data_IF_499772666816
#
_entry.id   IF_499772666816
#
_cell.length_a   1.000
_cell.length_b   1.000
_cell.length_c   1.000
_cell.angle_alpha   90.00
_cell.angle_beta   90.00
_cell.angle_gamma   90.00
#
_symmetry.space_group_name_H-M   'P 1'
#
loop_
_entity.id
_entity.type
_entity.pdbx_description
1 polymer ?
#
# COMPACT_ATOMS: atom_id res chain seq x y z
N UNK A 1 5.61 -14.58 50.50
CA UNK A 1 4.58 -15.95 49.80
C UNK A 1 5.72 -17.38 50.19
N UNK A 2 4.80 -18.24 51.00
CA UNK A 2 5.62 -19.25 51.05
C UNK A 2 6.00 -20.07 49.48
N UNK A 3 7.05 -20.88 48.95
CA UNK A 3 7.92 -20.98 48.34
C UNK A 3 7.23 -22.41 47.65
N UNK A 4 6.41 -22.45 46.75
CA UNK A 4 5.32 -23.60 46.02
C UNK A 4 6.37 -25.29 46.32
N UNK A 5 5.36 -26.13 46.95
CA UNK A 5 6.50 -27.12 46.95
C UNK A 5 6.67 -28.30 45.87
N UNK A 6 7.83 -28.26 45.58
CA UNK A 6 8.58 -28.92 44.65
C UNK A 6 7.69 -30.48 43.97
N UNK A 7 6.65 -31.51 45.11
CA UNK A 7 6.18 -32.34 44.74
C UNK A 7 5.20 -31.84 43.80
N UNK A 8 4.14 -30.49 44.63
CA UNK A 8 2.86 -30.04 44.36
C UNK A 8 2.98 -29.41 42.80
N UNK A 9 4.59 -28.90 42.51
CA UNK A 9 5.34 -28.38 41.28
C UNK A 9 5.16 -29.46 40.00
N UNK A 10 5.43 -30.44 40.58
CA UNK A 10 5.58 -31.76 39.65
C UNK A 10 4.37 -32.20 39.54
N UNK A 11 3.70 -32.57 40.09
CA UNK A 11 1.96 -33.08 39.84
C UNK A 11 1.22 -31.80 38.95
N UNK A 12 1.48 -30.66 38.76
CA UNK A 12 0.55 -29.58 38.10
C UNK A 12 1.75 -29.51 36.87
N UNK A 13 2.41 -29.68 36.58
CA UNK A 13 3.24 -29.98 35.36
C UNK A 13 3.11 -30.81 34.75
N UNK A 14 2.97 -32.02 35.39
CA UNK A 14 2.34 -33.05 34.51
C UNK A 14 0.68 -33.18 34.18
N UNK A 15 0.13 -32.66 35.25
CA UNK A 15 -1.35 -32.25 34.37
C UNK A 15 -1.58 -30.91 33.48
N UNK A 16 -0.49 -30.12 33.27
CA UNK A 16 -0.13 -29.38 32.42
C UNK A 16 0.25 -29.87 31.25
N UNK A 17 1.50 -30.72 31.19
CA UNK A 17 2.16 -31.65 29.70
C UNK A 17 0.52 -32.23 29.24
N UNK A 18 -0.45 -33.15 29.99
CA UNK A 18 -1.73 -33.99 29.65
C UNK A 18 -2.79 -32.76 29.27
N UNK A 19 -2.29 -32.02 29.17
CA UNK A 19 -3.53 -30.73 28.31
C UNK A 19 -4.93 -30.71 29.66
N UNK A 20 -4.51 -30.83 30.89
CA UNK A 20 -5.84 -30.95 32.17
C UNK A 20 -5.93 -32.63 32.10
N UNK A 21 -5.90 -33.35 31.91
CA UNK A 21 -6.80 -34.33 31.71
C UNK A 21 -6.46 -35.23 33.25
N UNK A 22 -4.98 -34.92 33.60
CA UNK A 22 -4.77 -36.55 34.46
C UNK A 22 -5.04 -36.00 36.03
N UNK A 23 -5.73 -34.54 36.60
CA UNK A 23 -6.40 -34.32 37.62
C UNK A 23 -8.00 -33.20 37.04
N UNK A 24 -8.60 -33.76 37.42
CA UNK A 24 -10.49 -32.92 37.94
C UNK A 24 -10.14 -32.01 38.26
N UNK A 25 -11.12 -31.32 37.83
CA UNK A 25 -11.34 -29.93 38.76
C UNK A 25 -11.05 -29.32 40.12
N UNK A 26 -11.49 -30.32 40.89
CA UNK A 26 -11.85 -30.60 42.63
C UNK A 26 -10.16 -30.53 42.82
N UNK A 27 -9.71 -31.43 42.34
CA UNK A 27 -8.07 -32.08 42.72
C UNK A 27 -7.23 -30.81 42.09
N UNK A 28 -7.18 -29.94 41.04
CA UNK A 28 -6.94 -28.62 40.55
C UNK A 28 -6.91 -27.72 42.17
N UNK A 29 -8.13 -27.55 42.49
CA UNK A 29 -8.48 -26.70 43.26
C UNK A 29 -7.98 -26.72 44.80
N UNK A 30 -7.93 -28.18 45.35
CA UNK A 30 -7.28 -28.35 46.26
C UNK A 30 -6.04 -28.39 46.41
N UNK A 31 -5.35 -28.58 45.01
CA UNK A 31 -3.61 -28.59 45.28
C UNK A 31 -3.45 -27.09 44.77
N UNK A 32 -4.02 -26.17 44.67
CA UNK A 32 -3.91 -24.70 44.65
C UNK A 32 -4.35 -24.03 46.11
N UNK A 33 -5.47 -24.63 47.04
CA UNK A 33 -6.20 -24.19 47.98
C UNK A 33 -4.93 -23.99 49.30
N UNK A 34 -3.84 -24.75 49.11
CA UNK A 34 -3.14 -24.15 50.14
C UNK A 34 -2.24 -23.27 50.24
N UNK A 35 -2.30 -23.01 49.05
CA UNK A 35 -1.33 -21.92 48.70
C UNK A 35 -1.88 -20.41 48.24
N UNK A 36 -2.89 -20.30 48.93
CA UNK A 36 -4.16 -19.27 48.27
C UNK A 36 -4.46 -18.78 49.74
N UNK A 37 -4.57 -17.49 50.12
CA UNK A 37 -4.93 -16.86 51.36
C UNK A 37 -6.10 -17.02 52.03
N UNK A 38 -6.43 -17.36 53.24
CA UNK A 38 -7.71 -17.95 54.14
C UNK A 38 -8.87 -16.89 53.73
N UNK A 39 -9.94 -17.43 53.52
CA UNK A 39 -10.66 -16.26 53.27
C UNK A 39 -11.28 -15.63 54.46
N UNK A 40 -12.11 -14.50 54.46
CA UNK A 40 -12.00 -14.12 55.53
C UNK A 40 -13.25 -14.11 56.37
N UNK A 41 -13.06 -15.08 57.89
CA UNK A 41 -13.93 -15.87 58.32
C UNK A 41 -14.75 -14.82 59.01
N UNK A 42 -16.16 -15.26 59.04
CA UNK A 42 -17.29 -14.72 60.01
C UNK A 42 -17.39 -15.88 60.98
N UNK A 43 -16.85 -15.55 62.35
CA UNK A 43 -16.57 -15.57 63.60
C UNK A 43 -15.32 -15.58 64.00
N UNK A 44 -16.09 -14.21 65.16
CA UNK A 44 -15.18 -14.51 66.21
C UNK A 44 -16.46 -13.17 67.31
N UNK A 45 -16.89 -14.55 67.51
CA UNK A 45 -18.32 -14.34 69.16
C UNK A 45 -18.19 -15.68 69.67
N UNK A 46 -16.83 -16.23 70.51
CA UNK A 46 -17.22 -16.64 72.04
C UNK A 46 -15.88 -16.24 72.68
N UNK A 47 -16.12 -15.78 73.87
CA UNK A 47 -16.09 -15.88 75.01
C UNK A 47 -16.48 -14.27 75.66
N UNK A 48 -17.11 -14.64 76.96
CA UNK A 48 -16.97 -13.93 77.93
C UNK A 48 -18.88 -13.47 78.01
N UNK A 49 -19.67 -14.09 78.80
CA UNK A 49 -20.91 -13.52 79.15
C UNK A 49 -20.33 -11.83 80.28
N UNK A 50 -21.69 -11.12 79.54
CA UNK A 50 -22.15 -9.93 80.65
C UNK A 50 -23.68 -10.93 81.75
N UNK A 51 -24.03 -9.90 82.41
CA UNK A 51 -25.04 -10.40 83.29
C UNK A 51 -26.38 -9.66 82.39
N UNK A 52 -27.22 -10.35 82.22
CA UNK A 52 -28.79 -9.54 82.15
C UNK A 52 -29.52 -8.37 82.13
N UNK A 53 -30.37 -8.28 81.29
CA UNK A 53 -31.22 -7.21 81.31
C UNK A 53 -31.45 -6.33 79.86
N UNK A 54 -32.78 -6.12 79.15
CA UNK A 54 -33.30 -5.51 78.12
C UNK A 54 -32.81 -4.38 78.22
N UNK A 55 -32.87 -3.20 77.49
CA UNK A 55 -33.39 -2.83 76.57
C UNK A 55 -32.81 -2.21 75.07
N UNK A 56 -34.04 -2.50 74.72
CA UNK A 56 -34.34 -1.43 73.02
C UNK A 56 -33.35 -0.56 73.00
N UNK A 57 -32.23 -0.54 71.83
CA UNK A 57 -31.84 0.56 71.16
C UNK A 57 -31.77 0.17 69.16
N UNK A 58 -32.23 1.81 68.48
CA UNK A 58 -32.37 1.77 67.56
C UNK A 58 -31.47 1.04 66.34
N UNK A 59 -31.48 0.22 65.29
CA UNK A 59 -30.60 0.41 64.07
C UNK A 59 -30.63 1.17 63.73
N UNK A 60 -29.54 2.59 63.24
CA UNK A 60 -29.07 2.99 62.00
C UNK A 60 -28.26 1.90 61.36
N UNK A 61 -29.34 2.09 60.56
CA UNK A 61 -28.93 1.39 58.98
C UNK A 61 -27.41 1.89 58.63
N UNK A 62 -26.17 0.84 58.04
CA UNK A 62 -25.52 1.08 57.37
C UNK A 62 -25.55 1.21 56.05
N UNK A 63 -25.34 2.69 55.49
CA UNK A 63 -25.12 2.88 54.09
C UNK A 63 -24.33 2.32 53.19
N UNK A 64 -25.01 1.12 52.09
CA UNK A 64 -24.14 0.32 51.49
C UNK A 64 -23.12 1.59 50.18
N UNK A 65 -22.01 1.83 50.53
CA UNK A 65 -21.33 2.93 50.26
C UNK A 65 -21.55 2.13 48.44
N UNK A 66 -22.02 3.25 47.71
CA UNK A 66 -22.78 3.28 46.38
C UNK A 66 -21.27 3.77 45.49
N UNK A 67 -20.62 4.65 46.27
CA UNK A 67 -19.33 5.30 45.69
C UNK A 67 -18.66 4.93 44.91
N UNK A 68 -18.18 3.53 45.15
CA UNK A 68 -17.12 2.67 44.46
C UNK A 68 -18.37 1.99 42.59
N UNK A 69 -19.33 2.02 42.88
CA UNK A 69 -20.09 1.35 41.87
C UNK A 69 -20.55 2.72 41.08
N UNK A 70 -20.88 3.49 41.52
CA UNK A 70 -21.05 4.80 40.74
C UNK A 70 -19.98 5.33 39.62
N UNK A 71 -18.57 5.83 40.73
CA UNK A 71 -17.59 5.47 39.94
C UNK A 71 -17.15 4.84 38.82
N UNK A 72 -17.39 3.73 38.78
CA UNK A 72 -17.44 2.70 37.70
C UNK A 72 -17.99 2.28 36.85
N UNK A 73 -19.63 3.03 37.12
CA UNK A 73 -20.87 3.41 36.25
C UNK A 73 -20.18 4.21 35.84
N UNK A 74 -19.56 5.50 36.11
CA UNK A 74 -19.00 6.92 35.28
C UNK A 74 -18.24 6.69 34.46
N UNK A 75 -17.57 5.93 35.07
CA UNK A 75 -15.87 5.50 33.90
C UNK A 75 -16.37 5.29 32.96
N UNK A 76 -17.61 4.14 32.47
CA UNK A 76 -17.98 3.33 31.38
C UNK A 76 -19.05 4.79 30.98
N UNK A 77 -19.71 5.63 31.79
CA UNK A 77 -20.31 6.28 30.87
C UNK A 77 -19.72 7.36 30.36
N UNK A 78 -18.36 7.34 30.69
CA UNK A 78 -17.17 8.59 30.24
C UNK A 78 -16.72 8.41 28.92
N UNK A 79 -16.46 6.87 28.99
CA UNK A 79 -15.43 5.56 28.15
C UNK A 79 -16.65 5.91 26.40
N UNK A 80 -17.90 5.18 27.02
CA UNK A 80 -18.89 5.39 26.17
C UNK A 80 -19.16 6.34 25.11
N UNK A 81 -19.19 7.78 26.05
CA UNK A 81 -19.57 9.38 25.76
C UNK A 81 -18.35 9.74 24.56
N UNK A 82 -17.15 8.81 24.93
CA UNK A 82 -15.91 9.40 24.19
C UNK A 82 -15.86 8.67 22.76
N UNK A 83 -16.20 7.17 22.89
CA UNK A 83 -16.49 6.39 21.83
C UNK A 83 -17.36 6.96 20.94
N UNK A 84 -18.74 7.07 21.42
CA UNK A 84 -19.94 7.93 20.73
C UNK A 84 -19.53 8.74 19.75
N UNK A 85 -19.15 10.37 21.08
CA UNK A 85 -18.68 11.11 20.00
C UNK A 85 -17.21 11.08 18.59
N UNK A 86 -16.74 10.25 19.13
CA UNK A 86 -14.95 10.25 18.25
C UNK A 86 -16.07 9.39 17.34
N UNK A 87 -16.80 7.94 17.63
CA UNK A 87 -17.59 7.16 16.37
C UNK A 87 -18.43 7.85 15.59
N UNK A 88 -19.38 8.62 15.86
CA UNK A 88 -19.90 10.21 15.10
C UNK A 88 -19.04 10.90 14.28
N UNK A 89 -18.00 11.53 14.64
CA UNK A 89 -16.52 11.91 14.68
C UNK A 89 -16.21 11.82 12.96
N UNK A 90 -15.90 10.28 13.41
CA UNK A 90 -15.09 9.58 12.58
C UNK A 90 -15.86 9.43 11.16
N UNK A 91 -17.20 8.87 11.33
CA UNK A 91 -18.79 8.82 10.62
C UNK A 91 -18.80 9.74 9.31
N UNK A 92 -18.85 10.50 10.37
CA UNK A 92 -19.50 12.29 9.50
C UNK A 92 -18.35 12.63 8.84
N UNK A 93 -16.81 12.61 9.17
CA UNK A 93 -15.47 13.13 8.32
C UNK A 93 -15.72 12.02 7.50
N UNK A 94 -16.09 10.46 7.28
CA UNK A 94 -15.72 9.85 6.30
C UNK A 94 -17.17 9.77 5.12
N UNK A 95 -18.22 10.06 6.04
CA UNK A 95 -19.76 10.68 4.68
C UNK A 95 -19.36 12.24 4.30
N UNK A 96 -18.50 12.64 5.14
CA UNK A 96 -18.07 13.95 4.30
C UNK A 96 -17.47 13.80 3.33
N UNK A 97 -16.47 13.35 3.41
CA UNK A 97 -15.74 12.79 1.78
C UNK A 97 -16.35 11.56 1.01
N UNK A 98 -16.62 10.51 0.93
CA UNK A 98 -17.62 10.20 0.63
C UNK A 98 -18.50 11.28 -0.41
N UNK A 99 -19.39 11.78 0.31
CA UNK A 99 -20.02 12.53 -0.36
C UNK A 99 -19.24 13.39 -1.67
N UNK A 100 -18.47 13.85 -0.99
CA UNK A 100 -17.71 14.94 -1.78
C UNK A 100 -16.83 14.09 -2.81
N UNK A 101 -16.30 12.99 -2.79
CA UNK A 101 -15.61 12.74 -4.00
C UNK A 101 -16.83 11.87 -4.64
N UNK A 102 -17.48 11.41 -4.13
CA UNK A 102 -18.35 10.82 -5.39
C UNK A 102 -19.69 11.82 -6.10
N UNK A 103 -19.73 13.29 -5.57
CA UNK A 103 -19.97 14.23 -6.46
C UNK A 103 -18.75 14.64 -7.22
N UNK A 104 -17.58 15.06 -7.08
CA UNK A 104 -16.73 14.90 -7.77
C UNK A 104 -16.23 14.12 -8.74
N UNK A 105 -16.42 12.92 -8.39
CA UNK A 105 -16.27 11.42 -9.53
C UNK A 105 -17.28 11.49 -10.67
N UNK A 106 -19.00 11.90 -10.03
CA UNK A 106 -19.72 12.31 -10.88
C UNK A 106 -20.05 13.27 -12.04
N UNK A 107 -19.65 14.65 -11.51
CA UNK A 107 -19.02 15.71 -12.34
C UNK A 107 -18.39 14.70 -13.37
N UNK A 108 -17.07 14.75 -12.97
CA UNK A 108 -16.03 14.43 -14.12
C UNK A 108 -16.02 13.02 -14.82
N UNK A 109 -17.30 12.43 -14.76
CA UNK A 109 -17.52 11.29 -15.39
C UNK A 109 -17.98 11.41 -16.79
N UNK A 110 -17.58 12.56 -17.69
CA UNK A 110 -18.45 12.98 -19.04
C UNK A 110 -17.43 13.18 -20.19
N UNK A 111 -16.18 13.42 -19.75
CA UNK A 111 -15.02 13.06 -21.16
C UNK A 111 -14.13 12.70 -20.91
N UNK A 112 -14.52 11.27 -21.49
CA UNK A 112 -13.04 10.85 -21.41
C UNK A 112 -12.18 10.94 -22.83
N UNK A 113 -11.29 12.08 -22.05
CA UNK A 113 -11.16 13.49 -23.68
C UNK A 113 -9.52 13.73 -23.11
N UNK A 114 -8.51 13.45 -23.87
CA UNK A 114 -7.43 13.78 -23.04
C UNK A 114 -6.99 14.76 -23.08
N UNK A 115 -7.82 16.24 -23.68
CA UNK A 115 -7.44 18.04 -23.69
C UNK A 115 -7.78 18.06 -22.52
N UNK A 116 -8.70 17.20 -21.63
CA UNK A 116 -9.39 17.12 -20.22
C UNK A 116 -8.50 16.82 -19.33
N UNK A 117 -7.70 16.07 -19.23
CA UNK A 117 -6.44 15.56 -18.32
C UNK A 117 -5.37 17.16 -18.39
N UNK A 118 -5.01 17.19 -19.66
CA UNK A 118 -4.04 18.11 -19.96
C UNK A 118 -4.13 19.45 -19.30
N UNK A 119 -5.56 19.85 -19.27
CA UNK A 119 -6.40 21.37 -18.72
C UNK A 119 -5.74 21.25 -17.25
N UNK A 120 -6.09 20.06 -16.60
CA UNK A 120 -6.51 19.73 -15.26
C UNK A 120 -4.90 19.37 -14.79
N UNK A 121 -3.80 19.04 -15.80
CA UNK A 121 -1.88 18.92 -14.96
C UNK A 121 -1.56 20.07 -15.64
N UNK A 122 -1.77 20.92 -16.46
CA UNK A 122 -1.26 22.37 -17.21
C UNK A 122 -0.45 23.45 -15.67
N UNK A 123 -1.10 23.17 -14.74
CA UNK A 123 -0.82 23.85 -14.12
C UNK A 123 -0.22 23.80 -12.94
N UNK A 124 0.39 22.70 -12.83
CA UNK A 124 1.16 21.98 -11.75
C UNK A 124 2.89 22.37 -11.81
N UNK A 125 2.95 22.71 -11.16
CA UNK A 125 4.65 23.02 -11.12
C UNK A 125 6.07 21.89 -11.95
N UNK A 126 5.14 20.61 -11.33
CA UNK A 126 5.87 19.58 -11.36
C UNK A 126 4.95 18.14 -12.14
N UNK A 127 5.44 17.25 -12.55
CA UNK A 127 5.18 16.62 -13.36
C UNK A 127 5.88 14.98 -12.64
N UNK A 128 5.32 13.89 -12.21
CA UNK A 128 6.64 12.61 -12.07
C UNK A 128 6.90 11.97 -13.72
N UNK A 129 8.24 11.77 -13.89
CA UNK A 129 8.62 10.73 -15.48
C UNK A 129 7.92 9.67 -15.14
N UNK A 130 8.39 9.54 -14.20
CA UNK A 130 8.07 7.57 -13.53
C UNK A 130 7.09 7.84 -12.38
N UNK A 131 5.68 7.15 -13.23
CA UNK A 131 4.63 7.17 -12.10
C UNK A 131 4.48 5.41 -12.01
N UNK A 132 4.47 5.14 -10.44
CA UNK A 132 4.33 3.75 -10.49
C UNK A 132 3.02 3.39 -9.37
N UNK A 133 2.16 2.55 -9.47
CA UNK A 133 0.86 2.28 -8.86
C UNK A 133 0.86 0.84 -8.56
N UNK A 134 0.40 0.66 -6.99
CA UNK A 134 0.45 -0.55 -6.46
C UNK A 134 -1.65 -0.86 -6.56
N UNK A 135 -1.79 -2.04 -7.03
CA UNK A 135 -2.90 -2.47 -7.22
C UNK A 135 -3.39 -3.73 -6.73
N UNK A 136 -4.27 -4.17 -6.65
CA UNK A 136 -4.69 -5.70 -5.61
C UNK A 136 -6.04 -6.30 -6.85
N UNK A 137 -5.53 -7.71 -7.09
CA UNK A 137 -6.70 -8.83 -7.66
C UNK A 137 -7.62 -8.39 -6.65
N UNK A 138 -8.90 -8.20 -7.28
CA UNK A 138 -10.51 -8.14 -6.86
C UNK A 138 -10.83 -9.67 -6.87
N UNK A 139 -12.15 -9.98 -6.11
CA UNK A 139 -12.49 -11.60 -6.37
C UNK A 139 -13.11 -11.24 -7.43
N UNK A 140 -13.61 -12.46 -7.62
CA UNK A 140 -14.19 -13.29 -9.18
C UNK A 140 -15.72 -11.89 -8.95
N UNK A 141 -16.24 -12.14 -8.07
CA UNK A 141 -17.59 -11.25 -7.65
C UNK A 141 -17.66 -9.26 -7.92
N UNK A 142 -15.91 -9.28 -8.13
CA UNK A 142 -15.84 -7.69 -8.22
C UNK A 142 -15.48 -7.55 -9.18
N UNK A 143 -15.01 -8.36 -10.64
CA UNK A 143 -14.44 -8.68 -12.31
C UNK A 143 -13.58 -9.08 -12.11
N UNK A 144 -12.80 -9.40 -11.20
CA UNK A 144 -11.80 -10.14 -11.08
C UNK A 144 -10.22 -9.91 -12.07
N UNK A 145 -9.78 -10.75 -12.96
CA UNK A 145 -8.51 -10.17 -13.80
C UNK A 145 -9.02 -8.99 -14.64
N UNK A 146 -10.51 -9.16 -15.60
CA UNK A 146 -10.94 -8.57 -16.42
C UNK A 146 -10.93 -6.87 -16.12
N UNK A 147 -11.60 -6.59 -14.42
CA UNK A 147 -11.74 -5.57 -13.51
C UNK A 147 -10.23 -4.89 -13.54
N UNK A 148 -9.19 -5.83 -12.95
CA UNK A 148 -7.65 -5.08 -13.19
C UNK A 148 -7.16 -4.84 -14.33
N UNK A 149 -7.47 -5.38 -15.28
CA UNK A 149 -6.80 -5.51 -17.31
C UNK A 149 -7.29 -3.75 -17.33
N UNK A 150 -8.87 -3.52 -17.09
CA UNK A 150 -9.13 -2.10 -17.43
C UNK A 150 -8.44 -0.65 -16.46
N UNK A 151 -8.73 -1.47 -15.17
CA UNK A 151 -7.88 -0.20 -14.72
C UNK A 151 -6.38 0.08 -14.80
N UNK A 152 -5.92 -0.86 -15.17
CA UNK A 152 -4.65 -0.24 -15.66
C UNK A 152 -4.99 0.45 -17.61
N UNK A 153 -5.52 0.01 -17.99
CA UNK A 153 -5.95 0.45 -19.04
C UNK A 153 -6.30 1.87 -19.04
N UNK A 154 -7.00 2.18 -18.05
CA UNK A 154 -7.38 3.63 -17.90
C UNK A 154 -6.36 4.53 -17.58
N UNK A 155 -5.71 3.58 -16.44
CA UNK A 155 -4.49 4.39 -15.96
C UNK A 155 -3.60 5.05 -17.18
N UNK A 156 -3.03 4.15 -18.00
CA UNK A 156 -2.20 4.04 -19.04
C UNK A 156 -2.84 5.38 -19.73
N UNK A 157 -4.00 5.36 -19.94
CA UNK A 157 -4.48 6.47 -20.60
C UNK A 157 -4.47 7.85 -20.15
N UNK A 158 -5.17 7.73 -19.03
CA UNK A 158 -4.37 8.83 -17.94
C UNK A 158 -3.42 9.33 -17.77
N UNK A 159 -2.54 8.44 -17.90
CA UNK A 159 -0.94 8.68 -17.53
C UNK A 159 -0.23 9.45 -18.64
N UNK A 160 -0.48 8.72 -20.11
CA UNK A 160 -0.83 9.26 -21.41
C UNK A 160 -1.23 10.59 -21.54
N UNK A 161 -2.16 11.04 -21.30
CA UNK A 161 -2.92 12.30 -21.64
C UNK A 161 -2.15 13.39 -20.53
N UNK A 162 -1.70 12.99 -19.00
CA UNK A 162 -0.78 13.92 -18.21
C UNK A 162 0.69 14.18 -19.05
N UNK A 163 0.99 13.47 -19.74
CA UNK A 163 2.36 13.89 -20.15
C UNK A 163 3.55 12.84 -19.25
N UNK A 164 2.76 11.46 -18.95
CA UNK A 164 3.65 10.83 -17.87
C UNK A 164 4.39 9.53 -18.76
N UNK A 165 5.53 9.82 -19.11
CA UNK A 165 6.30 8.62 -20.20
C UNK A 165 5.99 7.37 -20.01
N UNK A 166 6.53 6.98 -18.73
CA UNK A 166 6.82 6.00 -17.94
C UNK A 166 5.12 5.55 -16.75
N UNK A 167 4.57 4.45 -16.74
CA UNK A 167 4.05 4.23 -15.84
C UNK A 167 4.70 2.12 -15.48
N UNK A 168 4.50 2.55 -13.73
CA UNK A 168 4.61 0.89 -13.37
C UNK A 168 3.60 0.82 -12.82
N UNK A 169 3.05 -0.59 -13.09
CA UNK A 169 2.08 -1.22 -12.42
C UNK A 169 2.16 -2.41 -11.60
N UNK A 170 2.40 -2.21 -10.34
CA UNK A 170 2.42 -3.45 -9.52
C UNK A 170 1.13 -4.31 -8.78
N UNK A 171 1.05 -5.98 -9.43
CA UNK A 171 0.48 -6.56 -8.87
C UNK A 171 1.09 -7.70 -8.26
N UNK A 172 0.54 -8.14 -6.92
CA UNK A 172 1.48 -8.84 -6.21
C UNK A 172 1.53 -10.65 -6.88
N UNK A 173 0.62 -11.02 -6.86
CA UNK A 173 0.55 -12.06 -7.87
C UNK A 173 1.39 -12.37 -9.13
N UNK A 174 1.15 -11.17 -9.76
CA UNK A 174 2.17 -11.31 -11.35
C UNK A 174 1.35 -11.94 -12.07
N UNK A 175 -0.16 -12.14 -11.94
CA UNK A 175 -1.31 -12.58 -12.96
C UNK A 175 -0.75 -11.48 -14.29
N UNK A 176 -0.90 -10.52 -14.37
CA UNK A 176 -0.97 -9.37 -15.02
C UNK A 176 0.53 -9.87 -16.37
N UNK A 177 1.58 -10.42 -15.69
CA UNK A 177 3.06 -10.67 -16.43
C UNK A 177 2.16 -11.55 -17.63
N UNK A 178 1.55 -12.74 -16.89
CA UNK A 178 0.59 -13.72 -17.64
C UNK A 178 -0.16 -13.71 -19.50
N UNK A 179 -0.85 -12.14 -18.77
CA UNK A 179 -1.61 -11.70 -19.79
C UNK A 179 -1.30 -11.01 -20.67
N UNK A 180 0.52 -10.65 -20.72
CA UNK A 180 0.50 -9.13 -21.24
C UNK A 180 -0.21 -8.64 -22.25
N UNK A 181 -0.07 -9.74 -23.88
CA UNK A 181 -0.19 -9.94 -25.15
C UNK A 181 -2.24 -9.46 -25.23
N UNK A 182 -3.18 -9.82 -24.36
CA UNK A 182 -4.51 -9.18 -24.18
C UNK A 182 -4.71 -7.61 -23.63
N UNK A 183 -3.99 -7.68 -22.55
CA UNK A 183 -3.15 -6.47 -21.75
C UNK A 183 -2.86 -5.19 -23.04
N UNK A 184 -1.95 -5.31 -23.51
CA UNK A 184 -1.21 -4.78 -24.75
C UNK A 184 -2.66 -4.28 -25.24
N UNK A 185 -3.10 -5.60 -26.16
CA UNK A 185 -4.53 -5.21 -26.78
C UNK A 185 -5.51 -3.81 -26.48
N UNK A 186 -6.15 -4.47 -25.35
CA UNK A 186 -6.75 -4.12 -24.42
C UNK A 186 -6.53 -2.12 -24.09
N UNK A 187 -4.95 -1.94 -23.71
CA UNK A 187 -4.28 -0.55 -23.41
C UNK A 187 -4.19 0.06 -25.12
N UNK A 188 -4.24 -0.69 -25.85
CA UNK A 188 -4.32 0.41 -27.07
C UNK A 188 -5.76 0.52 -27.75
N UNK A 189 -6.51 -0.48 -27.01
CA UNK A 189 -7.97 -0.25 -27.92
C UNK A 189 -8.36 0.95 -26.84
N UNK A 190 -8.12 0.89 -24.99
CA UNK A 190 -8.38 2.14 -24.59
C UNK A 190 -8.11 3.65 -25.89
N UNK A 191 -6.03 3.70 -25.43
CA UNK A 191 -5.67 4.62 -26.25
C UNK A 191 -6.09 5.34 -27.08
N UNK A 192 -6.64 4.68 -28.36
CA UNK A 192 -7.57 4.58 -29.57
C UNK A 192 -8.84 5.82 -29.36
N UNK A 193 -9.56 4.84 -27.69
CA UNK A 193 -10.79 5.63 -27.38
C UNK A 193 -11.08 6.86 -26.95
N UNK A 194 -9.56 7.15 -26.33
CA UNK A 194 -9.23 8.89 -25.44
C UNK A 194 -8.67 9.92 -27.02
N UNK A 195 -7.96 9.10 -28.00
CA UNK A 195 -6.35 9.95 -28.62
C UNK A 195 -7.34 9.58 -29.93
N UNK A 196 -8.32 8.98 -30.54
CA UNK A 196 -8.70 8.49 -31.57
C UNK A 196 -7.53 7.61 -32.44
N UNK A 197 -7.82 7.69 -33.35
CA UNK A 197 -6.78 6.68 -34.29
C UNK A 197 -5.49 6.81 -34.26
N UNK A 198 -4.27 6.16 -34.78
CA UNK A 198 -2.72 6.55 -34.98
C UNK A 198 -2.71 7.17 -36.34
N UNK A 199 -2.02 8.53 -36.44
CA UNK A 199 -0.69 8.84 -35.41
C UNK A 199 -1.14 9.63 -34.10
N UNK A 200 -2.41 10.00 -33.75
CA UNK A 200 -2.73 11.04 -32.41
C UNK A 200 -2.55 10.01 -31.30
N UNK A 201 -3.12 8.95 -31.76
CA UNK A 201 -3.16 7.76 -30.49
C UNK A 201 -1.30 7.30 -30.05
N UNK A 202 -1.09 7.52 -28.66
CA UNK A 202 0.44 7.55 -28.37
C UNK A 202 1.05 5.91 -28.84
N UNK A 203 2.17 5.99 -28.98
CA UNK A 203 2.76 4.22 -28.94
C UNK A 203 2.73 3.55 -27.51
N UNK A 204 2.71 2.27 -27.18
CA UNK A 204 2.25 1.69 -26.74
C UNK A 204 4.13 0.53 -26.67
N UNK A 205 4.48 0.38 -25.60
CA UNK A 205 5.89 -0.74 -24.80
C UNK A 205 4.87 -0.92 -23.70
N UNK A 206 5.04 -2.67 -23.91
CA UNK A 206 4.91 -3.02 -22.53
C UNK A 206 5.80 -3.74 -22.28
N UNK A 207 6.42 -3.77 -20.95
CA UNK A 207 8.17 -4.68 -20.22
C UNK A 207 7.08 -5.67 -18.92
N UNK A 208 7.99 -6.77 -18.96
CA UNK A 208 8.18 -7.03 -17.27
C UNK A 208 9.89 -7.55 -16.83
N UNK A 209 10.04 -7.84 -16.13
CA UNK A 209 10.93 -8.58 -15.84
C UNK A 209 11.14 -9.60 -15.84
N UNK A 210 12.53 -10.85 -16.58
CA UNK A 210 12.03 -12.02 -16.67
C UNK A 210 11.20 -11.92 -18.13
N UNK A 211 10.66 -11.45 -18.62
CA UNK A 211 10.23 -11.78 -20.27
C UNK A 211 10.46 -10.92 -21.34
N UNK A 212 10.61 -11.57 -22.26
CA UNK A 212 11.02 -11.24 -23.27
C UNK A 212 9.98 -9.92 -23.64
N UNK A 213 10.89 -8.95 -23.80
CA UNK A 213 10.19 -7.82 -24.62
C UNK A 213 9.23 -8.19 -25.80
N UNK A 214 8.06 -7.90 -26.13
CA UNK A 214 7.02 -8.17 -27.17
C UNK A 214 7.67 -7.13 -28.05
N UNK A 215 8.56 -7.10 -28.59
CA UNK A 215 8.26 -5.93 -29.79
C UNK A 215 7.48 -6.59 -31.07
N UNK A 216 6.10 -6.57 -31.56
CA UNK A 216 5.55 -6.89 -32.28
C UNK A 216 5.27 -5.71 -33.52
N UNK A 217 6.19 -5.05 -33.38
CA UNK A 217 6.10 -3.35 -34.47
C UNK A 217 7.73 -3.39 -35.22
N UNK A 218 7.97 -4.59 -35.79
CA UNK A 218 9.25 -4.10 -36.39
C UNK A 218 8.84 -4.12 -38.11
N UNK A 219 7.54 -3.22 -38.36
CA UNK A 219 7.68 -2.32 -39.87
C UNK A 219 8.84 -1.73 -39.78
N UNK A 220 10.01 -1.89 -40.57
CA UNK A 220 10.90 -1.03 -40.76
C UNK A 220 10.34 0.48 -41.64
N UNK A 221 9.79 1.36 -40.60
CA UNK A 221 9.53 2.91 -41.94
C UNK A 221 10.51 2.85 -42.21
N UNK A 222 10.08 2.84 -43.84
CA UNK A 222 11.95 3.23 -44.99
C UNK A 222 12.03 4.44 -44.03
N UNK A 223 13.54 4.99 -43.88
CA UNK A 223 14.66 5.44 -43.74
C UNK A 223 14.46 6.70 -44.93
N UNK A 224 13.38 7.28 -45.20
CA UNK A 224 13.44 8.50 -46.29
C UNK A 224 14.75 9.10 -45.72
N UNK A 225 15.93 9.12 -46.12
CA UNK A 225 17.62 9.65 -46.25
C UNK A 225 16.38 11.37 -46.32
N UNK A 226 16.74 12.30 -45.65
CA UNK A 226 16.29 13.37 -46.05
C UNK A 226 17.57 13.86 -46.89
N UNK A 227 17.17 13.57 -48.89
CA UNK A 227 17.97 14.93 -49.59
C UNK A 227 17.83 16.31 -49.19
N UNK A 228 19.26 16.59 -48.90
CA UNK A 228 19.25 17.58 -49.10
C UNK A 228 18.72 19.00 -50.47
N UNK A 229 18.25 19.75 -49.85
CA UNK A 229 17.42 20.71 -50.95
C UNK A 229 17.55 22.16 -49.59
N UNK A 230 18.34 23.33 -50.42
CA UNK A 230 18.89 24.11 -49.69
C UNK A 230 17.75 25.45 -49.57
N UNK A 231 18.24 26.11 -48.35
CA UNK A 231 17.41 27.92 -48.43
C UNK A 231 16.02 28.04 -47.90
N UNK A 232 15.88 28.59 -46.84
CA UNK A 232 14.55 29.65 -46.27
C UNK A 232 13.45 28.62 -45.87
N UNK A 233 13.63 29.05 -44.52
CA UNK A 233 12.14 29.96 -43.68
C UNK A 233 12.49 29.58 -42.36
N UNK A 234 13.04 29.93 -41.25
CA UNK A 234 12.94 29.89 -40.07
C UNK A 234 11.54 29.67 -39.55
N UNK A 235 11.21 28.40 -39.38
CA UNK A 235 10.08 28.62 -38.26
C UNK A 235 10.13 27.36 -36.94
N UNK A 236 9.89 27.87 -35.90
CA UNK A 236 10.82 27.28 -34.42
C UNK A 236 9.47 25.65 -34.31
N UNK A 237 9.80 25.06 -35.25
CA UNK A 237 8.93 23.65 -34.75
C UNK A 237 9.71 22.46 -33.61
N UNK A 238 8.41 22.59 -32.78
CA UNK A 238 9.05 21.69 -31.47
C UNK A 238 8.90 20.08 -32.24
N UNK A 239 9.88 19.65 -31.59
CA UNK A 239 10.55 17.95 -31.71
C UNK A 239 8.97 16.87 -31.65
N UNK A 240 7.92 17.15 -32.84
CA UNK A 240 6.99 16.67 -33.61
C UNK A 240 7.44 14.71 -33.19
N UNK A 241 7.56 14.33 -32.22
CA UNK A 241 7.83 13.08 -31.79
C UNK A 241 6.18 12.63 -31.66
N UNK A 242 5.42 11.50 -32.07
CA UNK A 242 4.44 11.02 -31.56
C UNK A 242 4.53 10.97 -29.83
N UNK A 243 3.45 11.02 -28.91
CA UNK A 243 3.16 10.78 -27.99
C UNK A 243 3.74 9.28 -27.51
N UNK A 244 4.85 8.76 -26.40
CA UNK A 244 5.11 7.22 -26.11
C UNK A 244 5.11 7.19 -24.88
N UNK A 245 4.63 6.13 -24.69
CA UNK A 245 4.16 5.50 -22.89
C UNK A 245 4.78 4.18 -22.74
N UNK A 246 5.82 3.61 -21.91
CA UNK A 246 6.09 2.98 -21.18
C UNK A 246 5.43 2.31 -20.66
N UNK A 247 4.64 0.73 -20.41
CA UNK A 247 4.42 0.23 -19.48
C UNK A 247 4.95 -0.79 -18.93
N UNK A 248 5.32 -0.69 -17.77
CA UNK A 248 6.49 -1.88 -16.97
C UNK A 248 5.37 -2.48 -15.63
N UNK A 249 5.58 -3.86 -15.82
CA UNK A 249 4.33 -5.08 -15.29
C UNK A 249 5.45 -5.19 -13.76
N UNK A 250 5.03 -5.31 -13.18
CA UNK A 250 6.05 -5.34 -11.70
C UNK A 250 4.92 -6.56 -10.96
N UNK A 251 5.93 -7.74 -10.05
CA UNK A 251 5.16 -8.30 -9.22
C UNK A 251 6.06 -8.51 -7.80
N UNK A 252 5.51 -9.21 -6.84
CA UNK A 252 6.32 -9.32 -5.74
C UNK A 252 7.76 -10.34 -5.47
N UNK A 253 7.86 -11.34 -6.94
CA UNK A 253 9.20 -11.53 -7.53
C UNK A 253 10.33 -10.87 -7.84
N UNK A 254 9.46 -9.36 -8.28
CA UNK A 254 10.36 -8.25 -8.94
C UNK A 254 11.22 -7.61 -7.91
N UNK A 255 11.22 -7.96 -6.36
CA UNK A 255 11.19 -7.03 -5.27
C UNK A 255 12.88 -7.72 -4.21
N UNK A 256 12.00 -8.79 -3.30
CA UNK A 256 13.14 -9.20 -2.34
C UNK A 256 13.63 -10.53 -3.08
N UNK A 257 12.94 -11.16 -3.77
CA UNK A 257 13.58 -12.24 -4.82
C UNK A 257 14.72 -12.12 -5.51
N UNK A 258 14.67 -10.93 -6.49
CA UNK A 258 15.40 -10.02 -7.49
C UNK A 258 16.51 -10.03 -6.64
N UNK A 259 16.41 -9.34 -4.94
CA UNK A 259 17.75 -9.02 -4.44
C UNK A 259 18.51 -10.13 -4.07
N UNK A 260 17.42 -11.11 -3.51
CA UNK A 260 18.46 -12.52 -3.02
C UNK A 260 19.23 -13.44 -4.23
N UNK A 261 18.09 -13.49 -5.35
CA UNK A 261 18.75 -13.80 -6.25
C UNK A 261 20.25 -13.24 -7.21
N UNK A 262 20.19 -11.58 -6.90
CA UNK A 262 21.51 -10.92 -7.20
C UNK A 262 22.93 -11.52 -6.31
N UNK A 263 22.47 -11.08 -5.16
CA UNK A 263 23.11 -11.75 -3.82
C UNK A 263 23.51 -13.08 -4.23
N UNK A 264 23.00 -13.74 -4.56
CA UNK A 264 23.67 -15.17 -4.97
C UNK A 264 24.56 -15.28 -5.91
N UNK A 265 24.17 -14.43 -6.85
CA UNK A 265 24.73 -14.04 -8.43
C UNK A 265 26.31 -13.69 -7.74
N UNK A 266 26.22 -12.30 -7.12
CA UNK A 266 27.25 -11.43 -6.71
C UNK A 266 28.49 -12.67 -5.40
N UNK A 267 27.75 -13.68 -5.37
CA UNK A 267 28.67 -13.91 -4.14
C UNK A 267 29.47 -15.52 -4.78
N UNK A 268 28.44 -16.16 -5.93
CA UNK A 268 29.12 -17.02 -6.37
C UNK A 268 30.36 -16.31 -7.35
N UNK A 269 30.23 -15.25 -7.86
CA UNK A 269 31.40 -14.30 -8.21
C UNK A 269 32.16 -14.22 -7.95
N UNK A 270 32.06 -13.88 -6.34
CA UNK A 270 33.00 -13.92 -5.88
C UNK A 270 34.22 -15.06 -5.29
N UNK A 271 32.96 -16.09 -4.71
CA UNK A 271 33.49 -17.38 -4.87
C UNK A 271 34.70 -17.90 -6.02
N UNK A 272 34.40 -17.43 -6.96
CA UNK A 272 34.80 -17.91 -8.18
C UNK A 272 36.11 -16.95 -8.57
N UNK A 273 36.18 -16.52 -7.96
CA UNK A 273 37.23 -14.98 -8.07
C UNK A 273 37.18 -13.94 -9.08
N UNK A 274 35.77 -14.16 -9.86
CA UNK A 274 35.50 -13.25 -11.04
C UNK A 274 35.08 -11.62 -10.23
N UNK A 275 34.73 -11.67 -9.21
CA UNK A 275 34.66 -10.33 -8.34
C UNK A 275 35.50 -10.26 -7.18
N UNK A 276 36.00 -8.76 -6.06
CA UNK A 276 36.34 -8.86 -5.21
C UNK A 276 35.34 -8.91 -4.37
N UNK A 277 35.04 -9.14 -3.07
CA UNK A 277 33.36 -8.20 -2.28
C UNK A 277 33.64 -7.12 -1.91
N UNK A 278 34.92 -6.05 -2.24
CA UNK A 278 35.29 -4.84 -2.04
C UNK A 278 34.19 -4.37 -3.24
N UNK A 279 34.34 -5.11 -4.35
CA UNK A 279 34.19 -4.13 -5.60
C UNK A 279 32.23 -3.95 -5.74
N UNK A 280 31.65 -4.97 -4.51
CA UNK A 280 30.29 -4.37 -4.44
C UNK A 280 30.20 -3.51 -4.11
N UNK A 281 29.44 -2.63 -4.88
CA UNK A 281 28.76 -0.97 -4.50
C UNK A 281 28.06 -1.20 -4.58
N UNK A 282 26.92 0.22 -3.45
CA UNK A 282 25.78 0.29 -4.28
C UNK A 282 25.38 0.34 -5.67
N UNK A 283 26.31 1.51 -6.26
CA UNK A 283 26.33 1.75 -7.51
C UNK A 283 26.56 0.46 -8.44
N UNK A 284 26.88 -0.80 -8.56
CA UNK A 284 26.94 -2.08 -9.02
C UNK A 284 25.54 -2.53 -8.76
N UNK A 285 25.02 -2.92 -7.55
CA UNK A 285 23.69 -3.50 -6.97
C UNK A 285 22.62 -2.38 -7.77
N UNK A 286 22.45 -0.96 -7.90
CA UNK A 286 21.60 -0.51 -8.86
C UNK A 286 22.09 -1.09 -10.31
N UNK A 287 22.75 -0.76 -10.39
CA UNK A 287 23.29 -1.22 -11.84
C UNK A 287 22.80 -2.38 -12.69
N UNK A 288 22.83 -3.65 -11.86
CA UNK A 288 22.12 -4.95 -12.35
C UNK A 288 20.54 -4.87 -11.93
N UNK A 289 20.26 -4.37 -10.65
CA UNK A 289 18.77 -4.14 -10.45
C UNK A 289 18.03 -3.44 -11.81
N UNK A 290 18.84 -2.15 -12.04
CA UNK A 290 17.90 -1.02 -13.24
C UNK A 290 18.22 -2.17 -14.12
N UNK A 291 19.52 -3.15 -14.57
CA UNK A 291 19.34 -4.44 -15.84
C UNK A 291 18.35 -5.24 -15.98
N UNK A 292 17.67 -5.28 -14.75
CA UNK A 292 16.64 -6.61 -14.80
C UNK A 292 15.43 -5.92 -14.72
N UNK A 293 15.06 -5.05 -13.54
CA UNK A 293 13.95 -4.37 -13.33
C UNK A 293 13.49 -3.31 -13.95
N UNK A 294 14.68 -2.55 -14.97
CA UNK A 294 13.33 -1.41 -15.31
C UNK A 294 13.82 -1.83 -16.76
N UNK A 295 13.54 -0.44 -18.31
CA UNK A 295 12.87 -0.19 -19.00
C UNK A 295 14.53 -0.46 -20.14
N UNK A 296 14.82 -1.47 -21.03
CA UNK A 296 15.97 -1.57 -21.68
C UNK A 296 15.74 -0.41 -22.88
N UNK A 297 16.69 0.35 -22.56
CA UNK A 297 16.75 1.76 -23.57
C UNK A 297 15.59 2.89 -23.11
N UNK A 298 15.36 3.29 -21.77
CA UNK A 298 15.39 4.69 -21.68
C UNK A 298 16.51 5.44 -21.82
N UNK A 299 16.73 6.70 -22.92
CA UNK A 299 17.20 7.53 -23.04
C UNK A 299 18.17 8.37 -22.28
N UNK A 300 17.49 8.27 -20.89
CA UNK A 300 17.87 8.34 -19.94
C UNK A 300 19.10 7.83 -19.34
N UNK A 301 19.64 6.95 -19.75
CA UNK A 301 20.59 6.05 -18.95
C UNK A 301 22.13 6.47 -19.97
N UNK A 302 22.02 7.51 -20.74
CA UNK A 302 23.25 7.80 -21.13
C UNK A 302 23.29 9.52 -21.35
N UNK A 303 22.02 10.48 -21.68
CA UNK A 303 21.64 11.67 -21.76
C UNK A 303 22.48 12.21 -20.47
N UNK A 304 23.26 13.31 -20.21
CA UNK A 304 23.84 13.92 -19.01
C UNK A 304 22.80 14.25 -18.14
N UNK A 305 23.20 14.06 -16.94
CA UNK A 305 21.36 14.38 -15.36
C UNK A 305 21.36 15.78 -16.04
N UNK A 306 20.09 15.83 -15.86
CA UNK A 306 19.29 17.04 -16.02
C UNK A 306 19.40 17.78 -14.67
N UNK A 307 19.46 18.98 -14.39
CA UNK A 307 20.67 19.55 -13.24
C UNK A 307 19.33 20.26 -12.43
N UNK A 308 19.69 18.76 -11.40
CA UNK A 308 18.45 19.08 -10.25
C UNK A 308 17.86 17.54 -9.72
N UNK A 309 17.98 16.89 -11.21
CA UNK A 309 17.19 15.15 -10.99
C UNK A 309 18.09 14.51 -9.79
N UNK A 310 17.84 13.85 -8.98
CA UNK A 310 18.38 13.07 -7.65
C UNK A 310 17.61 11.83 -7.89
N UNK A 311 16.39 11.50 -8.13
CA UNK A 311 15.91 10.16 -8.55
C UNK A 311 16.53 9.32 -9.92
N UNK A 312 17.11 8.35 -9.88
CA UNK A 312 17.68 7.40 -10.90
C UNK A 312 16.85 6.96 -12.13
N UNK A 313 17.74 7.43 -13.46
CA UNK A 313 16.71 6.57 -14.35
C UNK A 313 16.28 5.37 -14.10
N UNK A 314 14.88 5.21 -13.92
CA UNK A 314 13.69 4.07 -13.59
C UNK A 314 13.56 3.87 -12.37
N UNK A 315 13.85 4.57 -11.75
CA UNK A 315 13.06 4.72 -10.26
C UNK A 315 11.64 5.40 -9.79
N UNK A 316 10.80 4.93 -9.02
CA UNK A 316 9.50 5.49 -9.81
C UNK A 316 9.76 7.24 -9.19
N UNK A 317 9.02 8.53 -9.53
CA UNK A 317 9.51 9.89 -8.48
C UNK A 317 8.12 9.52 -7.67
N UNK A 318 6.53 8.94 -8.52
CA UNK A 318 5.51 8.82 -7.48
C UNK A 318 5.14 7.53 -7.59
N UNK A 319 4.77 6.90 -5.99
CA UNK A 319 3.94 5.68 -5.84
C UNK A 319 2.62 5.80 -5.27
N UNK A 320 1.63 5.68 -6.32
CA UNK A 320 0.17 5.70 -5.61
C UNK A 320 -0.26 4.30 -5.29
N UNK A 321 -1.02 4.30 -3.81
CA UNK A 321 -1.47 2.95 -3.34
C UNK A 321 -2.73 3.37 -2.85
N UNK A 322 -4.04 2.16 -4.22
CA UNK A 322 -5.06 2.33 -4.35
C UNK A 322 -5.52 1.55 -3.37
N UNK A 323 -5.93 2.07 -1.55
CA UNK A 323 -6.10 1.10 -0.70
C UNK A 323 -6.37 1.91 0.50
N UNK A 324 -7.02 1.53 1.75
CA UNK A 324 -7.34 2.70 2.92
C UNK A 324 -6.23 2.73 3.88
N UNK A 325 -5.40 2.10 3.47
CA UNK A 325 -3.61 2.00 4.23
C UNK A 325 -2.80 1.93 3.30
N UNK A 326 -1.31 2.39 3.60
CA UNK A 326 -0.17 2.23 3.17
C UNK A 326 0.10 0.78 3.24
N UNK A 327 0.25 -0.06 2.14
CA UNK A 327 0.66 -1.14 2.32
C UNK A 327 1.37 -1.43 0.95
N UNK A 328 2.89 -1.58 0.66
CA UNK A 328 3.66 -1.72 -0.09
C UNK A 328 3.80 -3.56 -0.92
N UNK A 329 2.98 -4.38 0.20
CA UNK A 329 2.69 -5.94 -0.56
C UNK A 329 4.24 -6.77 -1.25
N UNK A 330 5.13 -6.12 -1.20
CA UNK A 330 6.11 -6.44 -1.60
C UNK A 330 6.79 -6.16 -2.72
N UNK A 331 6.01 -4.95 -3.20
CA UNK A 331 6.78 -4.06 -3.92
C UNK A 331 8.36 -3.73 -4.14
N UNK A 332 8.82 -3.68 -5.06
CA UNK A 332 10.36 -3.57 -5.20
C UNK A 332 11.24 -2.59 -4.08
N UNK A 333 11.28 -3.35 -3.06
CA UNK A 333 12.11 -1.93 -1.98
C UNK A 333 12.89 -1.24 -2.36
N UNK A 334 14.22 -1.64 -3.35
CA UNK A 334 15.15 -1.29 -3.91
C UNK A 334 15.25 0.31 -4.34
N UNK A 335 14.51 0.65 -5.40
CA UNK A 335 13.72 1.67 -6.49
C UNK A 335 12.79 2.93 -5.91
N UNK A 336 12.21 2.72 -4.61
CA UNK A 336 11.43 3.30 -4.18
C UNK A 336 12.12 3.98 -2.90
N UNK A 337 13.45 4.20 -2.88
CA UNK A 337 14.25 5.34 -1.74
C UNK A 337 14.26 6.75 -1.87
N UNK A 338 13.56 7.22 -2.55
CA UNK A 338 13.43 8.42 -3.00
C UNK A 338 12.13 9.03 -3.44
N UNK A 339 10.98 7.95 -3.84
CA UNK A 339 9.88 8.20 -4.28
C UNK A 339 9.05 8.87 -2.99
N UNK A 340 8.15 9.59 -3.70
CA UNK A 340 7.01 9.61 -2.53
C UNK A 340 5.79 9.25 -2.63
N UNK A 341 5.48 9.04 -1.80
CA UNK A 341 4.42 7.94 -1.69
C UNK A 341 2.41 8.51 -1.61
N UNK A 342 1.86 8.35 -2.21
CA UNK A 342 0.56 8.78 -1.95
C UNK A 342 -0.16 7.70 -1.76
N UNK A 343 -1.14 7.44 -0.99
CA UNK A 343 -2.10 6.55 -0.64
C UNK A 343 -3.66 7.37 -0.61
N UNK A 344 -4.65 6.43 -1.31
CA UNK A 344 -5.37 7.19 -1.33
C UNK A 344 -6.38 7.42 -0.29
N UNK A 345 -5.98 6.30 0.53
CA UNK A 345 -7.15 6.37 1.92
C UNK A 345 -8.18 5.52 1.83
N UNK A 346 -9.35 5.50 2.60
CA UNK A 346 -10.55 5.02 2.91
C UNK A 346 -10.97 5.93 2.62
N UNK A 347 -11.42 6.24 1.37
CA UNK A 347 -12.59 6.90 0.33
C UNK A 347 -14.02 6.32 0.74
N UNK A 348 -14.55 6.87 1.95
CA UNK A 348 -15.75 6.43 2.21
C UNK A 348 -17.14 6.45 1.76
N UNK A 349 -17.01 6.33 0.38
CA UNK A 349 -18.35 6.36 -0.68
C UNK A 349 -18.37 4.78 -0.87
N UNK A 350 -18.12 3.35 -0.20
CA UNK A 350 -18.16 1.99 -0.17
C UNK A 350 -18.97 1.94 1.36
N UNK A 351 -20.52 2.39 1.86
CA UNK A 351 -21.36 1.98 2.76
C UNK A 351 -21.44 0.42 2.48
N UNK A 352 -21.49 0.10 1.61
CA UNK A 352 -21.24 -1.90 1.64
C UNK A 352 -20.34 -2.60 2.28
N UNK A 353 -19.62 -2.45 2.67
CA UNK A 353 -17.90 -2.93 3.59
C UNK A 353 -17.47 -3.80 2.32
N UNK A 354 -18.09 -3.68 1.02
CA UNK A 354 -16.96 -3.96 0.25
C UNK A 354 -16.30 -3.16 0.13
N UNK A 355 -14.67 -3.36 0.33
CA UNK A 355 -13.43 -2.66 0.48
C UNK A 355 -12.94 -2.55 -1.23
N UNK A 356 -13.93 -2.54 -2.10
CA UNK A 356 -13.60 -2.47 -3.72
C UNK A 356 -12.65 -1.18 -3.75
N UNK A 357 -11.39 -1.36 -3.65
CA UNK A 357 -10.22 -1.10 -4.23
C UNK A 357 -10.50 -0.14 -5.57
N UNK A 358 -11.38 0.43 -5.95
CA UNK A 358 -11.42 0.92 -7.70
C UNK A 358 -10.31 2.09 -7.77
N UNK A 359 -9.99 1.76 -8.95
CA UNK A 359 -8.89 2.95 -9.33
C UNK A 359 -9.95 4.44 -10.06
N UNK A 360 -9.49 5.31 -9.13
CA UNK A 360 -10.50 7.15 -9.31
C UNK A 360 -9.55 7.58 -10.63
N UNK A 361 -10.03 8.59 -10.97
CA UNK A 361 -9.20 9.43 -11.83
C UNK A 361 -9.12 10.69 -11.26
N UNK A 362 -10.17 11.01 -10.10
CA UNK A 362 -10.10 12.03 -8.85
C UNK A 362 -8.89 11.29 -7.81
N UNK A 363 -8.60 10.65 -7.74
CA UNK A 363 -7.71 9.66 -6.87
C UNK A 363 -6.15 9.74 -7.65
N UNK A 364 -5.99 9.73 -8.47
CA UNK A 364 -4.90 9.96 -9.56
C UNK A 364 -4.19 11.36 -9.65
N UNK A 365 -5.54 12.70 -10.31
CA UNK A 365 -5.40 13.93 -9.75
C UNK A 365 -4.50 14.02 -8.97
N UNK A 366 -5.59 13.89 -7.54
CA UNK A 366 -4.85 14.28 -6.13
C UNK A 366 -3.38 13.94 -5.77
N UNK A 367 -3.33 12.78 -6.43
CA UNK A 367 -1.85 12.19 -6.66
C UNK A 367 -0.62 13.10 -7.22
N UNK A 368 -1.05 13.60 -8.35
CA UNK A 368 -0.03 14.70 -8.78
C UNK A 368 -0.13 15.94 -8.87
N UNK A 369 -1.29 16.72 -7.40
CA UNK A 369 -1.28 17.47 -6.62
C UNK A 369 -0.54 17.51 -5.62
N UNK A 370 -0.27 16.57 -4.79
CA UNK A 370 0.19 16.65 -3.82
C UNK A 370 1.67 16.28 -4.13
N UNK A 371 1.88 15.49 -5.33
CA UNK A 371 3.71 15.63 -5.60
C UNK A 371 4.11 16.74 -6.34
N UNK A 372 3.34 17.39 -6.90
CA UNK A 372 3.22 18.88 -7.48
C UNK A 372 3.96 19.53 -6.62
N UNK A 373 2.97 19.78 -5.25
CA UNK A 373 2.95 20.54 -4.11
C UNK A 373 4.97 19.86 -3.02
N UNK A 374 4.91 18.98 -3.37
CA UNK A 374 5.91 18.36 -2.27
C UNK A 374 7.39 18.39 -2.19
N UNK A 375 8.10 18.22 -1.29
CA UNK A 375 9.78 19.45 -1.20
C UNK A 375 10.48 18.08 -1.20
N UNK A 376 11.31 18.42 -2.08
CA UNK A 376 12.94 17.07 -2.16
C UNK A 376 13.63 18.03 -1.59
N UNK A 377 14.37 17.46 -0.50
CA UNK A 377 15.59 18.37 0.36
C UNK A 377 16.78 17.25 -0.31
N UNK A 378 16.79 16.15 -0.59
CA UNK A 378 17.72 15.25 -0.68
C UNK A 378 18.96 15.01 0.51
N UNK A 379 18.59 15.46 1.31
CA UNK A 379 19.56 15.33 2.64
C UNK A 379 20.58 16.74 2.69
N UNK A 380 20.19 17.42 1.85
CA UNK A 380 20.61 18.79 2.30
C UNK A 380 19.58 19.63 3.31
#
# INVERSE_FOLDING_TARGET
MAPFSEADTKIYRRDVASGGRALSAAEREKLLQRYLPPPPSESSQKDSQPPSTSQRSRTRGHRRRVRPFLKSKLHFLIFFLIQLIFGIYIRLRQIYHATVYRLLGIRHHHHRTPEYIQKDVKNLDRIPEHLSVILKFKSEEDGGLEALMDEVAELCAWSAAAGIPLLSVYEKSGILKTYMVSLQELVKQRLSSYFGAPPAAPTLRVFAPNHPSMNLSRTPSPLLTAQSVPDGIEDSGADTRPPHLDLLLLSATDGRDTLVDLTRTLAEMAQAQKLRPKDITSNLINTEISATTAIPNSKLAGAERPAGKEVEAGEPDLVIVFGPVVKLDGYPPWQIRLSEIFCVGDSGGDVSGSGSTRVEYQAFLRALWKYAGANFNFGR
#
